data_IF_303295964682
#
_entry.id   IF_303295964682
#
_cell.length_a   1.000
_cell.length_b   1.000
_cell.length_c   1.000
_cell.angle_alpha   90.00
_cell.angle_beta   90.00
_cell.angle_gamma   90.00
#
_symmetry.space_group_name_H-M   'P 1'
#
loop_
_entity.id
_entity.type
_entity.pdbx_description
1 polymer ?
#
# COMPACT_ATOMS: atom_id res chain seq x y z
N UNK A 1 -1.43 -18.67 18.65
CA UNK A 1 -2.25 -18.10 17.70
C UNK A 1 -1.93 -17.04 16.96
N UNK A 2 -1.48 -17.28 15.49
CA UNK A 2 -0.91 -16.13 14.50
C UNK A 2 -2.03 -15.53 13.96
N UNK A 3 -1.75 -14.63 13.85
CA UNK A 3 -2.57 -13.39 12.58
C UNK A 3 -1.34 -12.87 11.59
N UNK A 4 -1.74 -13.69 10.43
CA UNK A 4 -0.67 -13.07 8.98
C UNK A 4 -1.95 -12.06 7.89
N UNK A 5 -1.37 -11.43 7.19
CA UNK A 5 -1.58 -10.83 6.07
C UNK A 5 -1.93 -12.11 4.76
N UNK A 6 -2.43 -12.11 4.41
CA UNK A 6 -3.11 -13.41 3.63
C UNK A 6 -2.63 -12.70 2.06
N UNK A 7 -2.19 -11.05 1.63
CA UNK A 7 -2.15 -10.72 0.48
C UNK A 7 -0.81 -9.62 0.71
N UNK A 8 -0.63 -9.42 -0.60
CA UNK A 8 0.50 -8.17 -0.18
C UNK A 8 -0.37 -6.81 -0.60
N UNK A 9 0.11 -5.91 0.32
CA UNK A 9 -0.72 -4.28 0.21
C UNK A 9 -0.05 -3.32 0.75
N UNK A 10 0.16 -2.34 -0.29
CA UNK A 10 1.09 -1.13 0.24
C UNK A 10 2.33 -2.03 0.72
N UNK A 11 2.94 -1.12 1.95
CA UNK A 11 4.43 -1.41 2.55
C UNK A 11 3.98 -2.91 3.37
N UNK A 12 2.63 -3.78 2.98
CA UNK A 12 2.57 -5.21 3.89
C UNK A 12 2.83 -6.13 2.85
N UNK A 13 3.47 -6.62 3.03
CA UNK A 13 4.16 -8.39 2.53
C UNK A 13 3.01 -9.47 3.15
N UNK A 14 2.50 -10.36 2.00
CA UNK A 14 2.20 -11.44 2.59
C UNK A 14 2.88 -12.46 3.18
N UNK A 15 2.20 -13.05 4.63
CA UNK A 15 2.60 -14.11 5.38
C UNK A 15 3.05 -12.75 6.65
N UNK A 16 3.20 -11.70 6.73
CA UNK A 16 3.64 -10.64 7.66
C UNK A 16 3.05 -10.90 9.21
N UNK A 17 3.31 -11.07 10.05
CA UNK A 17 2.72 -10.76 11.54
C UNK A 17 1.90 -9.33 11.31
N UNK A 18 0.50 -9.77 11.43
CA UNK A 18 -0.08 -8.61 12.41
C UNK A 18 -0.12 -8.05 13.49
N UNK A 19 0.16 -9.43 14.37
CA UNK A 19 -0.20 -9.14 16.37
C UNK A 19 1.18 -10.19 16.37
N UNK A 20 2.43 -9.05 16.53
CA UNK A 20 3.69 -9.61 16.90
C UNK A 20 3.71 -9.00 18.80
N UNK A 21 4.35 -10.71 19.43
CA UNK A 21 4.55 -10.21 20.62
C UNK A 21 5.52 -9.20 21.65
N UNK A 22 6.25 -8.96 20.44
CA UNK A 22 7.40 -7.71 20.87
C UNK A 22 6.78 -6.60 20.83
N UNK A 23 6.20 -6.80 19.29
CA UNK A 23 5.68 -5.19 19.36
C UNK A 23 4.60 -4.72 19.08
N UNK A 24 3.42 -5.67 19.48
CA UNK A 24 2.45 -5.41 19.93
C UNK A 24 1.50 -5.76 18.33
N UNK A 25 0.31 -4.69 18.18
CA UNK A 25 -0.59 -4.36 16.77
C UNK A 25 0.35 -3.64 15.75
N UNK A 26 1.36 -4.77 15.00
CA UNK A 26 1.71 -4.09 13.43
C UNK A 26 0.24 -3.36 12.75
N UNK A 27 -0.44 -2.34 13.33
CA UNK A 27 -1.35 -1.09 12.27
C UNK A 27 -1.03 -2.13 10.98
N UNK A 28 -2.24 -2.04 10.78
CA UNK A 28 -2.31 -2.36 9.01
C UNK A 28 -1.95 -1.22 8.36
N UNK A 29 -0.98 -1.12 7.27
CA UNK A 29 -1.42 0.24 6.31
C UNK A 29 -2.57 0.51 5.62
N UNK A 30 -3.64 1.03 6.39
CA UNK A 30 -4.10 1.60 6.04
C UNK A 30 -4.52 2.87 5.15
N UNK A 31 -3.03 3.03 4.75
CA UNK A 31 -2.80 4.04 3.54
C UNK A 31 -2.94 3.38 2.09
N UNK A 32 -3.43 2.04 2.25
CA UNK A 32 -3.93 1.25 0.96
C UNK A 32 -4.93 2.04 -0.04
N UNK A 33 -5.92 2.96 0.56
CA UNK A 33 -6.59 3.94 -0.14
C UNK A 33 -5.90 5.22 -0.84
N UNK A 34 -4.84 5.46 -0.51
CA UNK A 34 -4.09 6.14 -1.39
C UNK A 34 -2.66 6.06 -2.07
N UNK A 35 -2.71 6.51 -3.25
CA UNK A 35 -1.36 5.94 -4.49
C UNK A 35 -1.06 7.61 -4.29
N UNK A 36 0.56 7.32 -4.08
CA UNK A 36 1.18 8.91 -4.24
C UNK A 36 2.55 8.39 -4.92
N UNK A 37 2.89 9.63 -5.70
CA UNK A 37 3.43 9.61 -6.73
C UNK A 37 4.09 8.53 -7.39
N UNK A 38 3.18 7.88 -8.05
CA UNK A 38 3.01 6.79 -9.15
C UNK A 38 3.61 7.50 -10.28
N UNK A 39 5.18 7.32 -10.92
CA UNK A 39 5.76 8.13 -11.99
C UNK A 39 5.09 7.42 -13.27
N UNK A 40 4.67 8.41 -14.22
CA UNK A 40 4.39 8.52 -15.52
C UNK A 40 5.39 8.42 -16.46
N UNK A 41 5.62 7.27 -17.71
CA UNK A 41 6.65 7.53 -18.76
C UNK A 41 6.00 8.58 -19.77
N UNK A 42 6.93 9.41 -20.17
CA UNK A 42 6.48 10.15 -21.08
C UNK A 42 6.85 9.79 -22.05
N UNK A 43 5.96 9.66 -23.22
CA UNK A 43 7.07 9.42 -24.48
C UNK A 43 6.29 10.32 -25.36
N UNK A 44 6.90 10.89 -26.12
CA UNK A 44 6.74 11.91 -27.27
C UNK A 44 5.74 12.78 -26.89
N UNK A 45 6.01 13.69 -25.34
CA UNK A 45 5.28 14.57 -25.07
C UNK A 45 3.90 13.85 -24.66
N UNK A 46 3.57 12.93 -24.02
CA UNK A 46 2.36 12.16 -24.31
C UNK A 46 2.30 10.78 -22.78
N UNK A 47 1.48 10.85 -22.42
CA UNK A 47 1.50 9.28 -21.61
C UNK A 47 0.42 8.76 -22.12
N UNK A 48 0.34 7.30 -22.17
CA UNK A 48 -0.33 6.26 -22.41
C UNK A 48 -0.05 5.02 -21.78
N UNK A 49 -0.84 4.47 -20.37
CA UNK A 49 -0.55 3.67 -19.48
C UNK A 49 -1.77 3.95 -18.37
N UNK A 50 -1.52 2.37 -17.79
CA UNK A 50 -2.28 1.88 -17.07
C UNK A 50 -1.68 1.85 -15.69
N UNK A 51 -2.43 2.92 -14.33
CA UNK A 51 -2.28 2.91 -13.55
C UNK A 51 -1.92 1.38 -12.12
N UNK A 52 -1.19 1.19 -11.82
CA UNK A 52 -1.06 -0.26 -10.57
C UNK A 52 -2.30 -0.69 -10.09
N UNK A 53 -2.98 0.50 -9.17
CA UNK A 53 -3.91 0.71 -8.20
C UNK A 53 -5.61 0.50 -9.11
N UNK A 54 -6.33 0.38 -9.07
CA UNK A 54 -7.53 0.07 -9.88
C UNK A 54 -8.59 -0.64 -9.01
N UNK A 55 -9.94 -0.18 -8.81
CA UNK A 55 -10.51 1.23 -9.68
C UNK A 55 -10.01 2.48 -8.69
N UNK A 56 -9.53 3.45 -9.36
CA UNK A 56 -9.76 5.25 -9.32
C UNK A 56 -10.55 5.51 -8.70
N UNK A 57 -10.21 6.44 -7.44
CA UNK A 57 -11.84 7.32 -7.16
C UNK A 57 -12.01 8.48 -7.85
N UNK A 58 -13.25 8.39 -8.24
CA UNK A 58 -13.52 10.11 -9.31
C UNK A 58 -13.05 11.16 -8.85
N UNK A 59 -12.86 11.80 -9.21
CA UNK A 59 -12.26 13.47 -8.66
C UNK A 59 -11.32 12.99 -7.47
N UNK A 60 -10.16 12.26 -7.43
CA UNK A 60 -9.38 12.20 -6.52
C UNK A 60 -7.98 12.11 -7.36
N UNK A 61 -7.82 11.77 -8.26
CA UNK A 61 -6.52 12.00 -9.36
C UNK A 61 -6.26 13.16 -9.67
N UNK A 62 -4.68 12.76 -9.26
CA UNK A 62 -3.99 14.15 -9.48
C UNK A 62 -2.46 14.07 -10.32
N UNK A 63 -2.12 15.24 -10.63
CA UNK A 63 -0.57 14.83 -11.43
C UNK A 63 0.05 16.15 -11.00
N UNK A 64 1.16 15.83 -10.77
CA UNK A 64 2.22 16.60 -10.05
C UNK A 64 3.77 16.33 -11.06
N UNK A 65 4.54 17.13 -10.77
CA UNK A 65 5.62 17.17 -11.33
C UNK A 65 6.73 17.88 -10.29
N UNK A 66 7.52 17.57 -10.51
CA UNK A 66 8.76 17.96 -9.40
C UNK A 66 9.51 19.19 -10.42
N UNK A 67 9.14 19.07 -11.97
CA UNK A 67 9.75 20.13 -12.84
C UNK A 67 9.30 21.10 -12.61
N UNK A 68 7.85 21.30 -12.12
CA UNK A 68 6.91 22.38 -11.50
C UNK A 68 6.53 22.60 -10.78
N UNK A 69 7.28 22.55 -9.92
CA UNK A 69 6.92 22.35 -8.42
C UNK A 69 6.12 23.32 -7.72
N UNK A 70 4.67 23.14 -7.14
CA UNK A 70 3.31 23.38 -6.57
C UNK A 70 2.65 23.61 -8.03
N UNK A 71 2.70 23.44 -9.32
CA UNK A 71 1.92 23.16 -10.14
C UNK A 71 1.04 21.79 -10.14
N UNK A 72 -0.13 21.65 -10.04
CA UNK A 72 -1.00 20.21 -10.02
C UNK A 72 -2.45 20.25 -11.05
N UNK A 73 -2.77 19.26 -11.67
CA UNK A 73 -3.63 19.21 -12.19
C UNK A 73 -4.86 18.01 -11.78
N UNK A 74 -5.80 18.31 -11.72
CA UNK A 74 -6.96 17.58 -10.91
C UNK A 74 -7.73 17.27 -12.44
N UNK A 75 -8.35 15.76 -11.67
CA UNK A 75 -9.42 15.45 -12.58
C UNK A 75 -10.77 16.01 -12.56
N UNK A 76 -11.76 16.04 -13.63
CA UNK A 76 -13.18 16.72 -13.32
C UNK A 76 -13.66 15.23 -13.71
N UNK A 77 -14.52 14.62 -13.16
CA UNK A 77 -15.12 13.24 -13.47
C UNK A 77 -16.30 14.03 -14.37
N UNK A 78 -16.42 13.27 -15.59
CA UNK A 78 -17.88 12.97 -16.20
C UNK A 78 -18.89 12.90 -15.57
N UNK A 79 -20.47 13.03 -16.08
CA UNK A 79 -21.71 12.84 -15.50
C UNK A 79 -21.61 10.97 -15.41
N UNK A 80 -20.95 9.93 -16.24
CA UNK A 80 -21.02 8.85 -15.71
C UNK A 80 -20.20 8.49 -14.38
N UNK A 81 -19.52 9.07 -14.26
CA UNK A 81 -18.40 8.35 -13.49
C UNK A 81 -17.33 7.28 -13.60
N UNK A 82 -17.29 7.29 -15.38
CA UNK A 82 -16.27 6.51 -15.39
C UNK A 82 -14.97 7.02 -15.96
N UNK A 83 -15.11 7.55 -16.66
CA UNK A 83 -13.95 8.56 -16.99
C UNK A 83 -13.90 10.22 -16.49
N UNK A 84 -13.11 10.61 -16.11
CA UNK A 84 -12.45 11.89 -15.70
C UNK A 84 -11.48 12.65 -16.71
N UNK A 85 -12.01 13.59 -17.06
CA UNK A 85 -11.21 14.94 -18.14
C UNK A 85 -10.20 15.92 -17.39
N UNK A 86 -8.86 15.83 -17.78
CA UNK A 86 -7.61 16.47 -17.24
C UNK A 86 -7.61 17.61 -18.11
N UNK A 87 -7.76 18.83 -17.47
CA UNK A 87 -7.75 19.89 -18.69
C UNK A 87 -6.67 20.82 -18.11
N UNK A 88 -5.74 21.42 -19.14
CA UNK A 88 -4.52 22.22 -18.47
C UNK A 88 -4.96 23.34 -18.98
N UNK A 89 -5.72 24.14 -18.26
CA UNK A 89 -6.18 25.90 -18.09
C UNK A 89 -5.35 26.57 -18.02
N UNK A 90 -4.01 26.08 -17.57
CA UNK A 90 -3.34 27.36 -16.76
C UNK A 90 -1.77 27.19 -17.72
N UNK A 91 -1.95 26.66 -18.48
CA UNK A 91 -0.35 26.17 -19.41
C UNK A 91 1.08 25.53 -18.24
N UNK A 92 0.33 25.12 -17.41
CA UNK A 92 1.23 24.29 -16.63
C UNK A 92 2.37 23.69 -17.58
N UNK A 93 1.91 22.68 -18.78
CA UNK A 93 2.83 21.72 -19.34
C UNK A 93 2.80 20.51 -18.95
N UNK A 94 1.73 20.34 -17.54
CA UNK A 94 1.90 18.83 -17.31
C UNK A 94 0.89 18.22 -18.39
N UNK A 95 0.23 18.72 -19.10
CA UNK A 95 -0.91 18.05 -20.18
C UNK A 95 -1.88 18.20 -20.17
N UNK A 96 -2.51 17.85 -21.03
CA UNK A 96 -4.35 17.61 -21.21
C UNK A 96 -4.37 16.06 -21.03
N UNK A 97 -6.08 15.66 -21.32
CA UNK A 97 -6.46 14.33 -21.53
C UNK A 97 -7.82 13.76 -20.81
N UNK A 98 -7.27 12.32 -20.38
CA UNK A 98 -8.41 11.62 -19.99
C UNK A 98 -7.62 10.66 -18.81
N UNK A 99 -8.69 10.30 -17.81
CA UNK A 99 -8.08 9.35 -17.03
C UNK A 99 -9.56 8.20 -16.46
N UNK A 100 -9.22 6.92 -17.19
CA UNK A 100 -10.72 6.03 -16.71
C UNK A 100 -10.62 5.51 -15.79
N UNK A 101 -11.15 5.62 -14.66
CA UNK A 101 -11.74 5.33 -13.13
C UNK A 101 -11.16 4.02 -13.21
N UNK A 102 -12.43 2.78 -13.79
CA UNK A 102 -12.46 1.18 -13.94
C UNK A 102 -11.22 0.53 -14.22
N UNK A 103 -10.33 1.16 -15.54
CA UNK A 103 -9.15 0.00 -15.74
C UNK A 103 -7.91 1.12 -15.50
N UNK A 104 -7.76 2.00 -15.06
CA UNK A 104 -6.72 2.77 -14.64
C UNK A 104 -5.92 3.33 -15.75
N UNK A 105 -7.00 3.99 -16.93
CA UNK A 105 -5.52 3.75 -18.09
C UNK A 105 -5.87 5.29 -18.23
N UNK A 106 -4.73 6.35 -18.05
CA UNK A 106 -4.20 7.42 -18.44
C UNK A 106 -3.94 7.79 -19.93
N UNK A 107 -4.78 8.97 -20.49
CA UNK A 107 -4.42 9.30 -21.35
C UNK A 107 -3.67 10.69 -21.84
N UNK A 108 -2.55 11.26 -22.15
CA UNK A 108 -2.17 12.69 -21.71
C UNK A 108 -1.42 13.11 -22.85
N UNK A 109 -2.06 14.29 -23.57
CA UNK A 109 -0.94 14.70 -24.76
C UNK A 109 -0.84 16.60 -24.10
N UNK A 110 0.37 17.08 -25.03
CA UNK A 110 1.28 18.23 -24.51
C UNK A 110 1.65 17.84 -23.53
N UNK A 111 2.31 16.88 -22.96
CA UNK A 111 3.27 17.17 -21.79
C UNK A 111 4.89 17.61 -22.33
N UNK A 112 4.99 18.39 -21.55
CA UNK A 112 6.21 19.82 -21.49
C UNK A 112 7.03 19.31 -20.35
N UNK A 113 7.16 18.19 -19.44
CA UNK A 113 7.98 18.21 -18.30
C UNK A 113 8.61 16.92 -18.58
N UNK A 114 9.98 16.92 -17.89
CA UNK A 114 10.44 15.62 -17.84
C UNK A 114 9.99 14.26 -16.92
N UNK A 115 9.46 14.51 -15.58
CA UNK A 115 9.01 13.99 -14.88
C UNK A 115 7.70 14.44 -14.15
N UNK A 116 6.64 13.31 -14.47
CA UNK A 116 4.90 13.27 -14.23
C UNK A 116 5.01 12.19 -13.53
N UNK A 117 4.30 12.41 -12.18
CA UNK A 117 3.76 11.44 -10.83
C UNK A 117 2.42 12.12 -11.03
N UNK A 118 1.73 10.65 -10.37
CA UNK A 118 0.14 10.24 -9.85
C UNK A 118 -0.15 10.00 -8.83
N UNK A 119 -0.97 10.93 -8.26
CA UNK A 119 -1.59 11.04 -6.92
C UNK A 119 -3.52 10.49 -7.06
N UNK A 120 -3.23 10.00 -6.32
CA UNK A 120 -4.93 9.20 -6.21
C UNK A 120 -4.89 8.21 -5.62
N UNK A 121 -6.57 8.38 -4.67
CA UNK A 121 -7.07 7.59 -4.05
C UNK A 121 -7.73 5.91 -5.07
N UNK A 122 -7.29 4.86 -4.99
CA UNK A 122 -8.46 3.89 -5.13
C UNK A 122 -9.69 3.00 -4.20
N UNK A 123 -10.53 2.82 -5.09
CA UNK A 123 -11.90 2.14 -4.22
C UNK A 123 -11.60 0.57 -3.65
N UNK A 124 -10.74 0.40 -2.34
CA UNK A 124 -11.14 -1.19 -2.23
C UNK A 124 -12.58 -1.82 -1.73
N UNK A 125 -13.90 -0.61 -1.90
CA UNK A 125 -14.48 -1.39 -1.57
C UNK A 125 -15.47 -1.84 -3.22
N UNK A 126 -14.53 -1.68 -3.95
CA UNK A 126 -14.82 -2.06 -5.62
C UNK A 126 -14.70 -3.51 -5.81
N UNK A 127 -16.03 -4.57 -6.39
CA UNK A 127 -15.87 -5.49 -6.95
C UNK A 127 -14.58 -6.34 -7.19
N UNK A 128 -14.04 -5.22 -8.04
CA UNK A 128 -13.15 -5.79 -8.36
C UNK A 128 -11.51 -5.38 -8.14
N UNK A 129 -11.80 -4.55 -6.64
CA UNK A 129 -10.18 -4.17 -5.62
C UNK A 129 -10.37 -5.91 -4.68
N UNK A 130 -8.95 -5.56 -5.02
CA UNK A 130 -7.95 -6.88 -4.01
C UNK A 130 -8.83 -6.40 -2.61
N UNK A 131 -9.55 -7.41 -2.13
CA UNK A 131 -9.96 -7.65 -0.67
C UNK A 131 -9.01 -7.76 0.11
N UNK A 132 -8.41 -7.13 1.28
CA UNK A 132 -7.28 -7.39 2.47
C UNK A 132 -8.14 -9.15 2.94
N UNK A 133 -7.06 -9.73 2.35
CA UNK A 133 -6.86 -11.40 3.13
C UNK A 133 -6.00 -11.89 4.94
N UNK A 134 -7.50 -12.10 5.96
CA UNK A 134 -6.67 -12.31 7.09
C UNK A 134 -6.63 -13.61 7.16
N UNK A 135 -5.09 -14.80 7.06
CA UNK A 135 -4.87 -15.78 7.08
C UNK A 135 -4.97 -16.07 8.45
N UNK A 136 -5.45 -17.25 9.76
CA UNK A 136 -5.02 -17.15 10.50
C UNK A 136 -4.58 -18.83 11.12
N UNK A 137 -3.68 -18.31 11.10
CA UNK A 137 -2.68 -20.00 11.69
C UNK A 137 -2.50 -20.37 13.09
N UNK A 138 -3.26 -21.37 13.54
CA UNK A 138 -2.58 -22.18 15.27
C UNK A 138 -1.90 -22.69 15.05
N UNK A 139 -0.78 -22.58 15.63
CA UNK A 139 0.51 -23.11 15.66
C UNK A 139 0.32 -23.47 17.52
N UNK A 140 0.44 -25.04 17.58
CA UNK A 140 0.65 -25.02 18.47
C UNK A 140 2.14 -25.54 18.68
N UNK A 141 2.73 -25.45 19.95
CA UNK A 141 4.30 -25.37 20.15
C UNK A 141 4.13 -26.50 22.06
N UNK A 142 4.71 -27.59 21.37
CA UNK A 142 4.86 -28.50 22.45
C UNK A 142 5.45 -28.08 23.58
N UNK A 143 4.82 -27.76 24.99
CA UNK A 143 5.64 -27.57 26.03
C UNK A 143 6.39 -29.04 26.91
N UNK A 144 7.53 -28.95 26.81
CA UNK A 144 8.02 -29.91 26.99
C UNK A 144 8.78 -29.80 28.56
N UNK A 145 7.90 -30.38 29.56
CA UNK A 145 8.23 -30.21 30.85
C UNK A 145 9.47 -30.86 31.26
N UNK A 146 10.74 -30.37 31.57
CA UNK A 146 11.88 -31.39 31.87
C UNK A 146 12.23 -30.97 33.99
N UNK A 147 11.82 -31.95 34.19
CA UNK A 147 11.50 -32.00 35.63
C UNK A 147 13.25 -32.05 36.25
N UNK A 148 13.73 -30.84 36.68
CA UNK A 148 14.77 -31.04 37.59
C UNK A 148 14.77 -31.48 38.64
N UNK A 149 15.31 -32.36 38.91
CA UNK A 149 15.93 -33.16 40.36
C UNK A 149 16.91 -32.39 40.75
N UNK A 150 16.87 -31.54 41.86
CA UNK A 150 17.56 -31.13 43.04
C UNK A 150 18.48 -32.13 44.30
N UNK A 151 19.23 -33.06 43.91
CA UNK A 151 19.98 -33.75 44.90
C UNK A 151 20.32 -32.84 45.97
N UNK A 152 20.08 -32.54 47.28
CA UNK A 152 21.11 -32.25 48.16
C UNK A 152 21.73 -32.81 48.90
N UNK A 153 22.96 -32.86 49.08
CA UNK A 153 23.68 -34.20 50.11
C UNK A 153 23.99 -32.99 51.24
N UNK A 154 23.85 -33.66 51.82
CA UNK A 154 24.67 -33.04 53.47
C UNK A 154 25.61 -33.95 54.42
N UNK A 155 26.88 -33.35 54.04
CA UNK A 155 27.72 -34.27 54.89
C UNK A 155 27.58 -33.39 56.35
N UNK A 156 27.14 -34.42 57.19
CA UNK A 156 27.43 -34.23 58.13
C UNK A 156 29.11 -34.67 58.42
N UNK A 157 29.54 -33.63 58.95
CA UNK A 157 31.21 -33.41 59.25
C UNK A 157 31.47 -33.90 60.74
N UNK A 158 31.16 -35.46 61.51
CA UNK A 158 31.40 -35.63 62.66
C UNK A 158 32.46 -35.49 63.07
N UNK A 159 33.10 -34.53 63.60
CA UNK A 159 34.67 -33.76 64.24
C UNK A 159 34.24 -34.25 65.47
N UNK A 160 34.30 -35.74 66.31
CA UNK A 160 34.33 -35.46 67.55
C UNK A 160 35.94 -35.86 67.69
N UNK A 161 36.28 -35.00 68.52
CA UNK A 161 37.40 -35.27 69.43
C UNK A 161 37.43 -36.40 70.20
#
# INVERSE_FOLDING_TARGET
>A
MKFTYGNNKGSIKAGTDMISSQRGFTGGDFSGEHVSGESLTITTNAVNQKVLHTPIKPGTFRLTSVDKIGQELVDVPNADGLVGTITDTAATGLGAGTVNYVTGEIKLTGVSVAHLEADFDYDQNSFDAPVDQLDVRVVSEPVVARPRKLKSVYMFDKTCA
#
